data_IF_307213095535
#
_entry.id   IF_307213095535
#
_cell.length_a   1.000
_cell.length_b   1.000
_cell.length_c   1.000
_cell.angle_alpha   90.00
_cell.angle_beta   90.00
_cell.angle_gamma   90.00
#
_symmetry.space_group_name_H-M   'P 1'
#
loop_
_entity.id
_entity.type
_entity.pdbx_description
1 polymer ?
#
# COMPACT_ATOMS: atom_id res chain seq x y z
N UNK A 1 -10.63 70.22 -66.43
CA UNK A 1 -10.93 68.96 -66.64
C UNK A 1 -9.69 68.12 -66.50
N UNK A 2 -9.41 66.91 -65.51
CA UNK A 2 -9.99 66.58 -64.39
C UNK A 2 -9.24 65.50 -63.80
N UNK A 3 -9.14 65.92 -61.83
CA UNK A 3 -7.90 65.57 -61.88
C UNK A 3 -7.45 64.36 -60.64
N UNK A 4 -6.65 64.05 -60.44
CA UNK A 4 -5.90 62.55 -59.94
C UNK A 4 -6.63 62.58 -59.05
N UNK A 5 -7.27 61.31 -58.16
CA UNK A 5 -7.86 60.66 -56.79
C UNK A 5 -6.82 59.60 -56.41
N UNK A 6 -6.24 59.99 -55.56
CA UNK A 6 -6.11 58.78 -54.56
C UNK A 6 -7.28 58.35 -53.64
N UNK A 7 -7.69 57.37 -53.96
CA UNK A 7 -7.41 57.03 -52.22
C UNK A 7 -8.00 54.93 -51.79
N UNK A 8 -7.75 54.72 -50.91
CA UNK A 8 -8.26 53.77 -49.69
C UNK A 8 -8.76 52.33 -50.63
N UNK A 9 -8.18 51.05 -51.00
CA UNK A 9 -8.55 49.74 -49.81
C UNK A 9 -7.24 49.33 -49.41
N UNK A 10 -7.04 49.33 -48.27
CA UNK A 10 -7.86 49.08 -47.44
C UNK A 10 -7.54 47.29 -47.24
N UNK A 11 -6.55 47.15 -46.05
CA UNK A 11 -6.23 45.99 -45.57
C UNK A 11 -6.54 44.64 -45.81
N UNK A 12 -5.45 43.64 -46.67
CA UNK A 12 -5.13 42.71 -46.58
C UNK A 12 -3.97 42.16 -46.16
N UNK A 13 -3.64 42.29 -44.51
CA UNK A 13 -3.04 41.61 -43.75
C UNK A 13 -3.92 40.75 -43.12
N UNK A 14 -4.44 39.54 -43.99
CA UNK A 14 -4.47 38.33 -43.84
C UNK A 14 -4.13 37.79 -41.58
N UNK A 15 -4.74 38.23 -41.10
CA UNK A 15 -4.35 37.89 -39.53
C UNK A 15 -5.11 36.46 -39.33
N UNK A 16 -4.27 35.41 -39.73
CA UNK A 16 -4.69 34.18 -39.26
C UNK A 16 -4.06 34.48 -37.58
N UNK A 17 -5.23 34.79 -37.35
CA UNK A 17 -5.12 34.37 -35.46
C UNK A 17 -5.48 32.84 -35.35
N UNK A 18 -4.17 32.06 -35.57
CA UNK A 18 -4.29 30.97 -34.76
C UNK A 18 -4.75 31.22 -33.62
N UNK A 19 -6.07 30.57 -33.14
CA UNK A 19 -6.73 30.56 -31.95
C UNK A 19 -6.22 29.47 -32.10
N UNK A 20 -4.84 28.81 -31.20
CA UNK A 20 -4.43 28.35 -29.99
C UNK A 20 -5.52 28.66 -29.54
N UNK A 21 -6.58 28.19 -29.01
CA UNK A 21 -7.35 27.88 -27.96
C UNK A 21 -6.47 27.04 -26.92
N UNK A 22 -5.82 27.47 -25.87
CA UNK A 22 -5.09 27.09 -24.44
C UNK A 22 -6.01 26.58 -24.08
N UNK A 23 -6.88 24.70 -24.65
CA UNK A 23 -7.07 23.79 -23.92
C UNK A 23 -6.19 23.67 -22.61
N UNK A 24 -6.03 24.32 -21.20
CA UNK A 24 -5.62 23.51 -20.33
C UNK A 24 -5.85 21.90 -20.42
N UNK A 25 -5.63 21.29 -20.70
CA UNK A 25 -6.13 20.11 -20.38
C UNK A 25 -6.08 19.59 -19.15
N UNK A 26 -7.15 19.05 -18.69
CA UNK A 26 -7.74 18.93 -17.50
C UNK A 26 -6.63 17.94 -16.78
N UNK A 27 -5.97 18.26 -15.63
CA UNK A 27 -4.94 16.99 -14.78
C UNK A 27 -5.87 15.91 -14.58
N UNK A 28 -5.59 14.66 -14.87
CA UNK A 28 -6.40 14.05 -14.26
C UNK A 28 -6.07 13.49 -12.67
N UNK A 29 -6.78 12.72 -11.73
CA UNK A 29 -6.51 12.38 -10.45
C UNK A 29 -4.96 12.37 -10.30
N UNK A 30 -4.42 11.37 -11.00
CA UNK A 30 -3.41 10.69 -11.04
C UNK A 30 -2.64 12.59 -11.04
N UNK A 31 -2.08 12.52 -11.79
CA UNK A 31 -1.16 13.69 -12.20
C UNK A 31 -1.59 14.82 -11.38
N UNK A 32 -2.76 15.11 -10.23
CA UNK A 32 -3.19 15.73 -9.17
C UNK A 32 -2.47 15.45 -8.18
N UNK A 33 -2.57 14.78 -7.70
CA UNK A 33 -1.98 14.33 -6.39
C UNK A 33 -0.49 13.61 -6.42
N UNK A 34 0.01 13.86 -7.58
CA UNK A 34 1.11 13.33 -7.84
C UNK A 34 2.46 14.60 -7.73
N UNK A 35 1.61 15.59 -7.34
CA UNK A 35 2.17 16.89 -6.83
C UNK A 35 2.41 17.15 -5.22
N UNK A 36 1.57 16.08 -4.44
CA UNK A 36 2.02 16.05 -2.76
C UNK A 36 2.65 14.80 -3.02
N UNK A 37 3.31 13.65 -4.10
CA UNK A 37 4.27 13.15 -3.65
C UNK A 37 5.53 13.43 -2.97
N UNK A 38 6.02 13.11 -2.25
CA UNK A 38 6.85 13.52 -0.83
C UNK A 38 8.45 12.48 -1.65
N UNK A 39 9.19 13.37 -1.82
CA UNK A 39 10.65 12.70 -2.16
C UNK A 39 11.17 11.97 -0.82
N UNK A 40 11.68 10.54 -1.62
CA UNK A 40 12.50 10.13 -0.57
C UNK A 40 13.92 10.75 -0.29
N UNK A 41 14.06 10.45 1.36
CA UNK A 41 15.40 11.19 1.61
C UNK A 41 16.33 10.06 0.74
N UNK A 42 17.75 10.70 1.31
CA UNK A 42 19.06 10.29 1.04
C UNK A 42 18.95 9.26 1.82
N UNK A 43 19.96 7.83 1.17
CA UNK A 43 19.85 6.65 2.24
C UNK A 43 21.34 6.75 3.18
N UNK A 44 20.94 6.14 4.56
CA UNK A 44 21.67 5.86 5.62
C UNK A 44 22.27 4.57 5.57
N UNK A 45 23.37 4.22 6.33
CA UNK A 45 23.31 2.76 6.89
C UNK A 45 23.07 2.54 7.73
N UNK A 46 22.19 1.19 7.10
CA UNK A 46 20.51 0.53 8.26
C UNK A 46 19.44 0.39 7.47
N UNK A 47 19.22 1.55 6.47
CA UNK A 47 17.97 1.63 5.60
C UNK A 47 18.06 0.86 4.57
N UNK A 48 16.35 -0.14 4.24
CA UNK A 48 16.37 -0.85 3.49
C UNK A 48 17.07 -0.63 1.99
N UNK A 49 16.85 0.57 1.65
CA UNK A 49 17.87 1.29 0.22
C UNK A 49 19.19 1.04 0.24
N UNK A 50 19.76 0.90 1.15
CA UNK A 50 21.58 0.99 1.20
C UNK A 50 21.36 -0.29 0.92
N UNK A 51 20.90 -1.12 1.70
CA UNK A 51 21.52 -2.71 1.75
C UNK A 51 20.76 -3.79 0.53
N UNK A 52 19.84 -3.21 -0.53
CA UNK A 52 19.14 -3.55 -1.71
C UNK A 52 19.71 -2.33 -2.71
N UNK A 53 19.96 -3.42 -4.22
CA UNK A 53 19.88 -2.84 -4.89
C UNK A 53 18.41 -3.11 -5.65
N UNK A 54 17.46 -2.78 -5.93
CA UNK A 54 16.19 -2.43 -6.44
C UNK A 54 16.13 -1.96 -8.24
N UNK A 55 15.66 -2.48 -8.26
CA UNK A 55 15.18 -2.00 -10.16
C UNK A 55 13.79 -0.66 -9.90
N UNK A 56 13.76 -0.05 -10.12
CA UNK A 56 12.89 0.94 -10.75
C UNK A 56 11.73 0.31 -11.61
N UNK A 57 10.95 -0.12 -11.09
CA UNK A 57 9.39 -0.60 -11.94
C UNK A 57 8.77 0.56 -12.26
N UNK A 58 8.38 0.47 -13.34
CA UNK A 58 7.74 2.04 -14.24
C UNK A 58 6.35 1.16 -13.87
N UNK A 59 5.85 2.12 -14.75
CA UNK A 59 4.00 1.48 -14.86
C UNK A 59 4.03 0.63 -16.02
N UNK A 60 4.61 0.82 -17.06
CA UNK A 60 4.83 0.01 -18.14
C UNK A 60 5.41 -1.59 -17.85
N UNK A 61 6.14 -1.35 -17.02
CA UNK A 61 6.78 -2.59 -16.23
C UNK A 61 5.67 -3.37 -15.69
N UNK A 62 5.00 -2.50 -14.56
CA UNK A 62 4.01 -2.96 -14.05
C UNK A 62 2.85 -3.82 -15.04
N UNK A 63 2.41 -3.06 -15.96
CA UNK A 63 1.55 -3.08 -16.90
C UNK A 63 2.28 -5.01 -17.42
N UNK A 64 3.11 -5.25 -18.12
CA UNK A 64 3.85 -6.11 -18.39
C UNK A 64 3.74 -7.23 -17.53
N UNK A 65 3.45 -6.86 -16.13
CA UNK A 65 3.30 -8.45 -15.82
C UNK A 65 2.51 -9.22 -15.39
N UNK A 66 2.17 -10.44 -15.61
CA UNK A 66 1.84 -11.67 -15.33
C UNK A 66 0.92 -11.41 -14.02
N UNK A 67 0.31 -11.04 -13.08
CA UNK A 67 -0.30 -10.57 -11.84
C UNK A 67 -1.71 -10.73 -11.46
N UNK A 68 -2.24 -11.24 -10.15
CA UNK A 68 -3.31 -11.38 -9.77
C UNK A 68 -4.25 -9.78 -9.93
N UNK A 69 -5.82 -10.14 -10.44
CA UNK A 69 -6.91 -9.21 -10.46
C UNK A 69 -7.77 -10.03 -9.82
N UNK A 70 -8.85 -9.20 -9.29
CA UNK A 70 -9.95 -9.80 -8.87
C UNK A 70 -10.33 -9.91 -10.24
N UNK A 71 -11.58 -10.81 -10.23
CA UNK A 71 -12.79 -11.33 -11.72
C UNK A 71 -14.00 -11.97 -10.84
N UNK A 72 -15.01 -12.13 -11.46
CA UNK A 72 -15.87 -12.83 -11.15
C UNK A 72 -16.44 -13.58 -10.67
N UNK A 73 -16.47 -13.78 -9.24
CA UNK A 73 -16.04 -14.78 -8.36
C UNK A 73 -15.14 -14.79 -7.88
N UNK A 74 -14.07 -14.17 -7.71
CA UNK A 74 -13.25 -14.85 -6.91
C UNK A 74 -12.12 -13.04 -7.15
N UNK A 75 -12.92 -12.27 -5.14
CA UNK A 75 -12.78 -10.80 -5.31
C UNK A 75 -12.85 -10.30 -4.28
N UNK A 76 -12.44 -11.23 -3.24
CA UNK A 76 -12.67 -11.36 -1.82
C UNK A 76 -11.12 -11.04 -1.09
N UNK A 77 -10.55 -10.12 -0.58
CA UNK A 77 -9.36 -10.34 0.49
C UNK A 77 -10.26 -10.96 2.03
N UNK A 78 -9.45 -11.93 2.39
CA UNK A 78 -9.58 -12.39 3.77
C UNK A 78 -8.26 -12.43 4.63
N UNK A 79 -8.57 -12.12 5.77
CA UNK A 79 -7.38 -12.19 6.89
C UNK A 79 -7.77 -13.02 7.75
N UNK A 80 -6.69 -13.79 8.02
CA UNK A 80 -6.53 -15.12 8.57
C UNK A 80 -6.22 -14.92 9.82
N UNK A 81 -6.29 -14.86 11.04
CA UNK A 81 -5.65 -15.06 12.15
C UNK A 81 -4.88 -16.10 12.63
N UNK A 82 -3.94 -16.07 13.38
CA UNK A 82 -3.06 -17.46 13.33
C UNK A 82 -2.00 -17.17 14.88
N UNK A 83 -2.97 -17.88 15.58
CA UNK A 83 -2.70 -17.77 17.08
C UNK A 83 -3.47 -16.86 18.26
N UNK A 84 -3.09 -16.81 18.91
CA UNK A 84 -3.81 -16.15 20.27
C UNK A 84 -3.94 -14.86 20.52
N UNK A 85 -4.60 -14.22 20.28
CA UNK A 85 -4.84 -12.25 20.52
C UNK A 85 -5.79 -11.88 21.16
N UNK A 86 -4.78 -10.86 22.31
CA UNK A 86 -5.76 -9.92 23.02
C UNK A 86 -6.93 -9.25 22.26
N UNK A 87 -7.77 -8.70 23.42
CA UNK A 87 -9.08 -8.19 23.27
C UNK A 87 -8.83 -7.19 21.96
N UNK A 88 -7.26 -5.89 22.38
CA UNK A 88 -6.46 -4.67 21.71
C UNK A 88 -6.23 -5.22 20.28
N UNK A 89 -5.48 -6.33 20.07
CA UNK A 89 -4.91 -7.33 18.94
C UNK A 89 -6.20 -7.70 18.14
N UNK A 90 -7.00 -7.83 18.80
CA UNK A 90 -8.72 -8.75 17.84
C UNK A 90 -9.04 -6.84 17.10
N UNK A 91 -9.18 -6.17 18.12
CA UNK A 91 -10.03 -5.04 17.76
C UNK A 91 -8.69 -4.18 16.62
N UNK A 92 -7.09 -4.29 16.78
CA UNK A 92 -6.56 -4.12 15.68
C UNK A 92 -6.97 -4.91 14.06
N UNK A 93 -7.03 -6.25 14.65
CA UNK A 93 -7.48 -6.90 12.94
C UNK A 93 -8.29 -6.39 12.87
N UNK A 94 -9.56 -6.02 13.44
CA UNK A 94 -10.90 -5.79 13.17
C UNK A 94 -10.73 -4.24 11.86
N UNK A 95 -9.84 -3.02 12.54
CA UNK A 95 -10.09 -1.95 11.95
C UNK A 95 -9.12 -2.04 10.72
N UNK A 96 -8.30 -2.64 10.66
CA UNK A 96 -7.09 -3.71 9.93
C UNK A 96 -7.96 -3.73 8.48
N UNK A 97 -9.21 -4.86 9.12
CA UNK A 97 -10.41 -5.04 7.65
C UNK A 97 -10.91 -4.05 7.13
N UNK A 98 -11.18 -2.96 8.17
CA UNK A 98 -12.15 -2.12 7.43
C UNK A 98 -10.88 -0.83 6.83
N UNK A 99 -10.03 -0.91 7.05
CA UNK A 99 -8.97 -0.14 6.39
C UNK A 99 -8.55 -0.75 4.92
N UNK A 100 -8.63 -2.35 4.82
CA UNK A 100 -7.69 -2.72 3.37
C UNK A 100 -9.35 -2.94 2.61
N UNK A 101 -10.74 -2.71 3.25
CA UNK A 101 -11.52 -2.64 2.32
C UNK A 101 -11.75 -2.01 1.60
N UNK A 102 -11.75 -0.39 2.82
CA UNK A 102 -11.44 1.37 1.73
C UNK A 102 -10.75 1.50 1.16
N UNK A 103 -9.34 0.47 0.90
CA UNK A 103 -7.70 0.64 0.82
C UNK A 103 -8.35 0.11 -0.75
N UNK A 104 -8.55 -1.12 -0.52
CA UNK A 104 -8.36 -2.21 -1.83
C UNK A 104 -10.05 -1.62 -2.62
N UNK A 105 -11.18 -1.40 -1.83
CA UNK A 105 -12.24 -1.38 -2.36
C UNK A 105 -12.74 -2.52 -3.01
N UNK A 106 -12.09 -3.18 -2.02
CA UNK A 106 -12.77 -5.05 -2.01
C UNK A 106 -13.12 -5.52 -0.96
N UNK A 107 -14.25 -6.66 -1.06
CA UNK A 107 -14.84 -6.91 -0.15
C UNK A 107 -13.62 -7.57 0.87
N UNK A 108 -13.61 -7.34 2.13
CA UNK A 108 -12.69 -7.70 3.34
C UNK A 108 -13.35 -8.73 4.24
N UNK A 109 -13.05 -9.96 4.29
CA UNK A 109 -13.54 -10.87 5.43
C UNK A 109 -12.12 -10.80 6.70
N UNK A 110 -12.56 -11.26 7.56
CA UNK A 110 -12.04 -11.89 9.09
C UNK A 110 -12.17 -13.57 8.43
N UNK A 111 -11.58 -14.49 8.57
CA UNK A 111 -11.72 -15.95 8.77
C UNK A 111 -11.72 -16.39 10.09
N UNK A 112 -11.80 -17.35 11.03
CA UNK A 112 -11.69 -18.20 12.16
C UNK A 112 -10.44 -17.94 12.31
N UNK A 113 -10.13 -17.84 13.79
CA UNK A 113 -8.47 -17.82 14.05
C UNK A 113 -8.29 -19.15 14.11
N UNK A 114 -6.93 -19.25 13.50
CA UNK A 114 -6.04 -20.66 13.88
C UNK A 114 -5.16 -21.08 14.98
N UNK A 115 -4.98 -22.05 15.84
CA UNK A 115 -4.24 -21.83 16.95
C UNK A 115 -3.22 -22.12 16.58
N UNK A 116 -1.70 -21.82 17.60
CA UNK A 116 -0.59 -21.91 17.33
C UNK A 116 0.29 -23.36 17.23
N UNK A 117 -0.77 -24.84 17.32
CA UNK A 117 -0.61 -25.41 17.27
C UNK A 117 -0.35 -25.92 15.57
N UNK A 118 -0.99 -25.12 15.02
CA UNK A 118 -0.74 -25.40 13.17
C UNK A 118 0.90 -25.03 12.74
N UNK A 119 1.30 -24.31 13.92
CA UNK A 119 3.32 -24.36 13.54
C UNK A 119 4.11 -24.87 14.50
N UNK A 120 4.38 -26.39 13.44
CA UNK A 120 5.37 -27.58 14.11
C UNK A 120 6.81 -26.96 14.17
N UNK A 121 7.26 -27.93 15.22
CA UNK A 121 9.10 -27.71 15.58
C UNK A 121 9.63 -27.15 14.18
N UNK A 122 9.62 -27.71 13.07
CA UNK A 122 10.52 -27.83 12.01
C UNK A 122 10.16 -26.38 11.24
N UNK A 123 8.86 -25.50 11.71
CA UNK A 123 8.88 -24.35 11.30
C UNK A 123 9.11 -23.14 12.55
N UNK A 124 9.63 -23.73 13.43
CA UNK A 124 9.90 -22.74 14.78
C UNK A 124 11.47 -22.19 14.96
N UNK A 125 11.86 -21.57 15.86
CA UNK A 125 13.44 -20.90 16.21
C UNK A 125 13.52 -20.46 16.85
N UNK A 126 14.54 -20.89 18.14
CA UNK A 126 15.03 -19.70 19.47
C UNK A 126 15.32 -18.68 18.60
N UNK A 127 15.57 -17.57 19.11
CA UNK A 127 16.33 -16.35 18.72
C UNK A 127 16.97 -15.68 20.23
N UNK A 128 17.38 -14.41 19.81
CA UNK A 128 17.85 -13.88 21.35
C UNK A 128 16.82 -13.70 22.12
N UNK A 129 17.48 -13.97 23.59
CA UNK A 129 16.28 -13.61 25.01
C UNK A 129 15.41 -14.83 24.95
N UNK A 130 15.49 -16.27 24.53
CA UNK A 130 14.44 -16.46 24.34
C UNK A 130 13.28 -16.85 23.65
N UNK A 131 13.28 -16.00 22.44
CA UNK A 131 12.34 -15.26 21.53
C UNK A 131 12.00 -16.65 20.67
N UNK A 132 10.74 -16.84 20.51
CA UNK A 132 10.42 -17.56 19.31
C UNK A 132 9.89 -16.69 18.05
N UNK A 133 10.38 -17.24 17.27
CA UNK A 133 9.98 -17.11 15.66
C UNK A 133 9.14 -17.63 14.92
N UNK A 134 8.97 -17.75 14.12
CA UNK A 134 8.01 -18.66 12.98
C UNK A 134 8.65 -18.70 11.44
N UNK A 135 9.33 -19.30 10.84
CA UNK A 135 9.34 -19.35 9.56
C UNK A 135 8.45 -18.80 8.65
N UNK A 136 8.53 -17.53 7.86
CA UNK A 136 7.35 -16.80 7.20
C UNK A 136 6.69 -17.47 5.77
N UNK A 137 7.69 -18.29 5.09
CA UNK A 137 7.56 -19.26 4.46
C UNK A 137 6.70 -20.68 4.40
N UNK A 138 7.01 -20.94 6.25
CA UNK A 138 6.48 -21.93 6.05
C UNK A 138 4.49 -21.27 6.33
N UNK A 139 4.15 -20.76 6.69
CA UNK A 139 2.94 -19.68 6.89
C UNK A 139 2.18 -19.63 5.37
N UNK A 140 3.43 -19.25 4.60
CA UNK A 140 2.38 -18.88 3.36
C UNK A 140 2.21 -20.57 2.50
N UNK A 141 3.23 -21.20 2.33
CA UNK A 141 3.04 -22.35 1.80
C UNK A 141 2.60 -23.34 1.93
N UNK A 142 2.29 -23.56 3.53
CA UNK A 142 1.65 -24.81 4.39
C UNK A 142 0.87 -24.65 4.86
N UNK A 143 -0.02 -23.62 5.45
CA UNK A 143 -1.42 -22.96 5.84
C UNK A 143 -1.94 -22.23 5.13
N UNK A 144 -1.56 -20.98 4.53
CA UNK A 144 -2.31 -19.73 3.50
C UNK A 144 -3.03 -20.32 2.54
N UNK A 145 -1.67 -20.78 1.64
CA UNK A 145 -2.15 -21.50 0.38
C UNK A 145 -3.19 -22.56 0.20
N UNK A 146 -2.77 -23.85 1.37
CA UNK A 146 -3.31 -24.87 1.58
C UNK A 146 -5.30 -24.48 2.45
N UNK A 147 -5.50 -23.25 2.56
CA UNK A 147 -6.54 -23.30 2.87
C UNK A 147 -7.59 -21.99 2.08
N UNK A 148 -6.74 -21.35 1.48
CA UNK A 148 -6.82 -20.22 0.72
C UNK A 148 -8.28 -20.40 0.03
N UNK A 149 -9.46 -19.53 0.43
CA UNK A 149 -11.12 -19.59 0.35
C UNK A 149 -11.09 -19.60 -1.67
N UNK A 150 -11.74 -20.36 -1.91
CA UNK A 150 -12.08 -20.51 -3.71
C UNK A 150 -12.39 -19.29 -4.17
N UNK A 151 -13.05 -17.87 -3.40
CA UNK A 151 -13.32 -16.73 -3.90
C UNK A 151 -12.56 -15.89 -3.60
N UNK A 152 -11.43 -16.27 -2.71
CA UNK A 152 -10.35 -15.46 -2.53
C UNK A 152 -9.39 -15.07 -3.93
N UNK A 153 -9.47 -13.42 -3.68
CA UNK A 153 -8.17 -13.03 -4.18
C UNK A 153 -6.83 -12.69 -3.65
N UNK A 154 -7.10 -12.55 -2.61
CA UNK A 154 -5.47 -12.76 -1.68
C UNK A 154 -6.15 -13.38 -0.16
N UNK A 155 -5.43 -13.30 0.25
CA UNK A 155 -5.18 -14.38 1.85
C UNK A 155 -4.20 -13.63 2.57
N UNK A 156 -4.50 -12.72 3.32
CA UNK A 156 -3.27 -12.06 4.67
C UNK A 156 -3.77 -12.89 6.06
N UNK A 157 -2.71 -13.91 6.37
CA UNK A 157 -2.07 -14.06 7.59
C UNK A 157 -1.97 -12.93 8.18
N UNK A 158 -2.70 -12.77 9.83
CA UNK A 158 -1.78 -12.26 10.64
C UNK A 158 -1.89 -12.84 11.53
N UNK A 159 -0.07 -12.59 12.46
CA UNK A 159 0.21 -13.83 13.74
C UNK A 159 0.57 -12.69 14.59
N UNK A 160 0.53 -13.26 15.92
CA UNK A 160 0.97 -12.72 17.06
C UNK A 160 2.57 -12.83 17.22
N UNK A 161 2.94 -14.09 16.99
CA UNK A 161 4.01 -14.68 16.51
C UNK A 161 5.16 -13.67 16.14
N UNK A 162 6.73 -13.73 16.54
CA UNK A 162 7.91 -13.10 15.40
C UNK A 162 7.76 -13.70 14.01
N UNK A 163 8.23 -13.88 13.19
CA UNK A 163 8.85 -13.88 12.09
C UNK A 163 10.00 -13.68 11.32
N UNK A 164 10.66 -14.80 10.91
CA UNK A 164 11.94 -14.81 10.16
C UNK A 164 11.83 -15.67 8.58
N UNK A 165 12.51 -14.63 7.74
CA UNK A 165 12.28 -15.21 6.27
C UNK A 165 13.26 -16.12 5.80
N UNK A 166 14.38 -16.49 6.44
CA UNK A 166 15.26 -17.54 6.18
C UNK A 166 16.34 -17.44 7.24
N UNK A 167 17.48 -18.67 7.66
CA UNK A 167 17.87 -19.07 8.46
C UNK A 167 18.96 -17.95 8.77
N UNK A 168 19.51 -16.70 8.06
CA UNK A 168 20.80 -16.11 8.20
C UNK A 168 19.64 -14.48 8.35
N UNK A 169 18.84 -14.13 8.47
CA UNK A 169 18.24 -13.11 8.25
C UNK A 169 17.44 -12.90 10.02
N UNK A 170 17.27 -12.21 10.54
CA UNK A 170 17.20 -11.67 12.03
C UNK A 170 15.58 -11.67 11.92
N UNK A 171 14.93 -10.94 11.34
CA UNK A 171 13.04 -11.07 11.39
C UNK A 171 12.37 -10.42 10.21
N UNK A 172 11.30 -10.65 9.76
CA UNK A 172 10.49 -9.99 8.88
C UNK A 172 9.26 -9.30 9.77
N UNK A 173 9.06 -8.06 9.27
CA UNK A 173 7.85 -7.73 9.51
C UNK A 173 6.23 -8.17 9.07
N UNK A 174 6.63 -8.21 6.94
CA UNK A 174 5.81 -9.41 6.81
C UNK A 174 6.44 -9.87 5.71
N UNK A 175 5.78 -11.21 5.33
CA UNK A 175 6.22 -11.33 3.92
C UNK A 175 5.04 -12.11 2.84
N UNK A 176 4.83 -11.68 1.76
CA UNK A 176 4.32 -12.26 0.80
C UNK A 176 4.52 -13.12 -0.70
N UNK A 177 4.19 -13.97 -1.17
CA UNK A 177 4.28 -14.35 -2.58
C UNK A 177 3.04 -13.43 -3.67
N UNK A 178 4.11 -13.12 -4.59
CA UNK A 178 3.78 -12.43 -5.38
C UNK A 178 2.70 -13.18 -6.71
N UNK A 179 2.94 -14.15 -7.03
CA UNK A 179 2.13 -15.15 -7.57
C UNK A 179 0.66 -15.79 -6.80
N UNK A 180 0.89 -16.56 -5.55
CA UNK A 180 0.06 -16.97 -5.05
C UNK A 180 -1.14 -16.55 -4.31
N UNK A 181 -1.10 -15.41 -4.10
CA UNK A 181 -1.67 -14.43 -3.39
C UNK A 181 -2.24 -14.46 -2.26
N UNK A 182 -0.91 -15.12 -1.18
CA UNK A 182 -1.03 -15.48 -0.07
C UNK A 182 -0.06 -14.42 0.80
N UNK A 183 0.11 -13.93 2.07
CA UNK A 183 0.87 -12.66 2.90
C UNK A 183 0.70 -13.03 4.65
N UNK A 184 1.78 -12.79 4.95
CA UNK A 184 1.92 -12.66 6.23
C UNK A 184 2.05 -11.87 7.52
N UNK A 185 1.62 -11.08 7.89
CA UNK A 185 2.09 -9.93 8.85
C UNK A 185 2.25 -10.34 10.69
N UNK A 186 3.51 -10.20 10.82
CA UNK A 186 3.69 -9.85 12.42
C UNK A 186 2.81 -8.87 12.97
N UNK A 187 2.14 -8.73 14.07
CA UNK A 187 1.75 -7.97 15.14
C UNK A 187 3.27 -8.09 16.42
N UNK A 188 3.99 -8.95 16.22
CA UNK A 188 4.90 -8.60 17.75
C UNK A 188 5.88 -7.74 17.51
N UNK A 189 6.32 -6.89 16.86
CA UNK A 189 6.93 -5.84 17.31
C UNK A 189 6.08 -4.27 16.91
N UNK A 190 4.90 -4.59 16.35
CA UNK A 190 4.28 -2.74 16.21
C UNK A 190 4.02 -2.44 17.63
N UNK A 191 3.86 -3.11 18.83
CA UNK A 191 3.42 -2.18 20.20
C UNK A 191 4.63 -1.71 20.93
N UNK A 192 6.43 -2.05 20.49
CA UNK A 192 7.32 -2.20 20.72
C UNK A 192 7.95 -2.64 22.35
N UNK A 193 6.80 -3.68 22.96
CA UNK A 193 6.69 -4.35 24.08
C UNK A 193 5.10 -4.65 23.63
N UNK A 194 4.32 -4.56 25.37
CA UNK A 194 3.22 -5.43 25.36
C UNK A 194 2.39 -4.25 25.00
N UNK A 195 0.99 -5.16 24.28
CA UNK A 195 0.36 -3.66 23.61
C UNK A 195 -0.53 -2.88 25.05
N UNK A 196 -0.81 -1.71 24.59
CA UNK A 196 -1.82 -0.93 25.44
C UNK A 196 -2.88 -0.08 24.73
N UNK A 197 -3.72 0.97 25.58
CA UNK A 197 -4.28 1.57 24.69
C UNK A 197 -3.77 2.75 24.61
N UNK A 198 -1.91 3.08 25.45
CA UNK A 198 -1.35 4.22 25.10
C UNK A 198 -0.68 4.48 23.56
N UNK A 199 -0.30 2.73 23.52
CA UNK A 199 0.57 2.71 22.25
C UNK A 199 -0.79 1.91 21.14
N UNK A 200 -1.74 1.49 21.23
CA UNK A 200 -2.81 1.01 20.49
C UNK A 200 -2.43 1.98 18.65
N UNK A 201 -2.58 3.02 18.52
CA UNK A 201 -2.72 3.69 17.33
C UNK A 201 -1.38 3.70 16.61
N UNK A 202 -0.71 3.64 17.42
CA UNK A 202 1.28 3.30 16.80
C UNK A 202 1.37 1.91 16.36
N UNK A 203 0.85 0.95 17.10
CA UNK A 203 0.86 -0.66 16.26
C UNK A 203 -0.67 -0.81 15.16
N UNK A 204 -1.33 -0.27 15.59
CA UNK A 204 -2.43 -0.21 13.97
C UNK A 204 -1.90 0.33 13.08
N UNK A 205 -1.39 1.65 12.99
CA UNK A 205 -0.68 2.03 11.88
C UNK A 205 0.24 1.24 11.02
N UNK A 206 1.38 0.53 12.25
CA UNK A 206 1.90 -0.13 11.43
C UNK A 206 1.49 -1.35 10.91
N UNK A 207 0.37 -1.95 11.92
CA UNK A 207 -0.46 -2.47 11.11
C UNK A 207 -0.75 -2.77 9.71
N UNK A 208 -1.64 -2.01 9.41
CA UNK A 208 -2.04 -1.33 8.07
C UNK A 208 -1.35 -1.47 6.81
N UNK A 209 -0.28 -0.31 7.65
CA UNK A 209 0.80 -0.04 6.20
C UNK A 209 1.69 -1.41 5.28
N UNK A 210 2.05 -2.17 6.61
CA UNK A 210 2.25 -3.80 6.48
C UNK A 210 1.62 -4.88 5.90
N UNK A 211 0.21 -4.53 6.41
CA UNK A 211 -0.53 -5.35 5.75
C UNK A 211 -1.14 -5.24 4.06
N UNK A 212 -1.10 -3.72 4.25
CA UNK A 212 -1.39 -3.03 2.67
C UNK A 212 -0.16 -3.14 1.54
N UNK A 213 1.17 -2.74 2.35
CA UNK A 213 2.09 -3.60 2.02
C UNK A 213 1.98 -4.76 1.14
N UNK A 214 2.55 -5.85 1.60
CA UNK A 214 2.30 -7.03 1.42
C UNK A 214 1.15 -7.76 0.17
N UNK A 215 0.08 -6.90 0.69
CA UNK A 215 -1.00 -7.33 -0.33
C UNK A 215 -0.90 -6.58 -1.45
N UNK A 216 -0.27 -5.44 -1.64
CA UNK A 216 0.29 -4.67 -2.61
C UNK A 216 1.12 -5.21 -3.66
N UNK A 217 1.84 -6.00 -2.98
CA UNK A 217 3.19 -7.53 -3.40
C UNK A 217 2.52 -8.38 -3.83
N UNK A 218 1.10 -8.89 -3.74
CA UNK A 218 0.35 -9.71 -4.31
C UNK A 218 -0.82 -9.11 -5.48
N UNK A 219 -0.62 -7.88 -5.84
CA UNK A 219 -1.01 -7.61 -6.90
C UNK A 219 -0.11 -6.65 -7.80
N UNK A 220 1.33 -7.26 -7.58
CA UNK A 220 2.32 -7.13 -8.62
C UNK A 220 3.24 -5.47 -8.22
N UNK A 221 3.23 -5.15 -7.31
CA UNK A 221 3.89 -3.79 -7.07
C UNK A 221 5.09 -4.13 -6.52
N UNK A 222 6.22 -4.05 -6.88
CA UNK A 222 7.46 -3.88 -5.94
C UNK A 222 7.54 -2.66 -5.10
N UNK A 223 8.55 -3.34 -4.25
CA UNK A 223 9.00 -1.65 -3.98
C UNK A 223 9.33 -0.97 -4.14
N UNK A 224 8.53 0.48 -3.36
CA UNK A 224 8.31 1.76 -3.68
C UNK A 224 9.53 2.25 -3.99
N UNK A 225 10.47 3.32 -5.41
CA UNK A 225 11.53 4.22 -5.25
C UNK A 225 11.11 5.68 -5.87
N UNK A 226 9.93 5.69 -6.03
CA UNK A 226 9.56 7.29 -6.66
C UNK A 226 9.15 8.04 -5.63
N UNK A 227 8.72 7.57 -4.24
CA UNK A 227 8.26 8.33 -3.28
C UNK A 227 8.14 7.98 -2.06
N UNK A 228 7.88 8.67 -0.73
CA UNK A 228 7.82 8.24 0.50
C UNK A 228 5.83 7.63 0.07
N UNK A 229 6.31 6.08 0.24
CA UNK A 229 4.81 5.74 -0.49
C UNK A 229 5.17 4.49 0.56
N UNK A 230 3.46 3.43 1.14
CA UNK A 230 3.40 2.36 1.80
C UNK A 230 3.89 1.05 1.05
N UNK A 231 4.26 1.44 0.08
CA UNK A 231 5.26 0.06 -0.95
C UNK A 231 6.87 0.73 -0.78
N UNK A 232 7.30 1.42 0.59
CA UNK A 232 8.47 1.24 -0.09
C UNK A 232 9.17 -0.09 0.96
N UNK A 233 9.88 -0.44 0.92
CA UNK A 233 10.97 -1.44 1.87
C UNK A 233 11.02 -1.06 2.82
N UNK A 234 11.59 -1.61 4.16
CA UNK A 234 11.89 -0.87 5.28
C UNK A 234 12.54 -2.64 6.49
N UNK A 235 13.74 -2.12 6.72
CA UNK A 235 14.15 -2.75 7.80
C UNK A 235 13.81 -2.54 9.19
N UNK A 236 13.53 -1.68 9.57
CA UNK A 236 13.08 -1.22 11.17
C UNK A 236 11.87 -0.71 11.45
N UNK A 237 11.35 -0.55 12.31
CA UNK A 237 9.99 -0.11 12.33
C UNK A 237 10.20 1.60 12.55
N UNK A 238 11.17 2.46 12.91
CA UNK A 238 11.68 3.75 12.15
C UNK A 238 11.25 4.18 10.82
N UNK A 239 11.82 3.19 10.15
CA UNK A 239 11.38 3.59 8.75
C UNK A 239 10.35 3.19 8.08
N UNK A 240 9.27 2.46 8.89
CA UNK A 240 7.47 2.24 8.63
C UNK A 240 7.13 3.40 9.22
N UNK A 241 7.64 3.57 10.37
CA UNK A 241 6.63 4.89 10.28
C UNK A 241 6.97 5.92 9.92
N UNK A 242 8.83 6.54 9.39
CA UNK A 242 8.87 7.36 8.73
C UNK A 242 7.79 7.16 7.21
N UNK A 243 7.34 6.06 7.08
CA UNK A 243 6.67 6.29 5.80
C UNK A 243 5.41 6.35 6.18
N UNK A 244 4.91 6.65 4.91
CA UNK A 244 2.93 7.51 4.58
C UNK A 244 2.58 5.61 4.49
N UNK A 245 1.41 5.63 5.23
CA UNK A 245 0.02 4.77 4.87
C UNK A 245 -0.73 4.97 3.17
N UNK A 246 -0.54 5.84 2.64
CA UNK A 246 -0.37 6.51 1.57
C UNK A 246 0.27 5.84 0.28
N UNK A 247 -0.51 4.97 -0.54
CA UNK A 247 0.16 4.74 -2.03
C UNK A 247 0.65 6.33 -2.79
N UNK A 248 2.19 6.34 -2.77
CA UNK A 248 2.37 7.90 -4.08
C UNK A 248 1.24 7.41 -5.26
N UNK A 249 1.66 8.53 -6.02
CA UNK A 249 0.73 8.91 -7.37
C UNK A 249 1.06 7.59 -8.93
N UNK A 250 2.32 7.01 -8.54
CA UNK A 250 2.61 5.85 -9.55
C UNK A 250 2.65 4.71 -9.29
N UNK A 251 2.36 4.72 -7.81
CA UNK A 251 1.50 3.24 -7.20
C UNK A 251 0.27 3.30 -7.16
N UNK A 252 -0.69 4.37 -6.57
CA UNK A 252 -1.96 4.19 -6.97
C UNK A 252 -2.64 4.29 -8.80
N UNK A 253 -1.67 4.83 -9.30
CA UNK A 253 -1.82 4.47 -11.34
C UNK A 253 -1.10 2.83 -11.48
N UNK A 254 -0.38 2.22 -10.88
CA UNK A 254 -0.67 0.55 -11.11
C UNK A 254 -1.60 -0.13 -10.60
N UNK A 255 -1.90 0.04 -9.00
CA UNK A 255 -2.88 -0.29 -8.43
C UNK A 255 -4.24 -0.28 -9.22
N UNK A 256 -4.65 0.85 -9.25
CA UNK A 256 -5.72 1.34 -9.97
C UNK A 256 -6.04 0.68 -11.43
N UNK A 257 -4.77 0.16 -12.47
CA UNK A 257 -4.54 -0.65 -13.74
C UNK A 257 -5.00 -2.22 -13.32
N UNK A 258 -5.25 -2.29 -12.28
CA UNK A 258 -5.45 -3.81 -12.09
C UNK A 258 -6.44 -4.08 -11.17
N UNK A 259 -6.86 -3.25 -10.39
CA UNK A 259 -8.14 -3.31 -8.98
C UNK A 259 -9.04 -1.93 -9.58
N UNK A 260 -9.75 -1.81 -10.43
CA UNK A 260 -10.60 -1.26 -10.45
C UNK A 260 -11.30 -0.38 -9.30
N UNK A 261 -10.98 0.55 -8.71
CA UNK A 261 -11.18 1.35 -7.63
C UNK A 261 -12.01 2.63 -7.75
N UNK A 262 -12.79 3.28 -6.76
CA UNK A 262 -12.87 4.78 -7.06
C UNK A 262 -11.90 6.13 -6.52
N UNK A 263 -11.23 6.63 -7.00
CA UNK A 263 -9.83 7.07 -6.65
C UNK A 263 -10.73 8.40 -5.37
N UNK A 264 -11.56 8.58 -5.85
CA UNK A 264 -12.23 10.19 -4.77
C UNK A 264 -12.78 9.14 -3.72
N UNK A 265 -13.67 8.62 -4.04
CA UNK A 265 -13.95 8.02 -2.70
C UNK A 265 -13.31 7.18 -2.01
N UNK A 266 -12.06 6.42 -2.35
CA UNK A 266 -10.80 5.81 -1.46
C UNK A 266 -10.54 6.87 -1.11
N UNK A 267 -9.57 7.86 -1.18
CA UNK A 267 -9.22 8.78 -0.58
C UNK A 267 -10.08 9.85 0.38
N UNK A 268 -11.29 9.78 0.28
CA UNK A 268 -12.75 10.36 1.14
C UNK A 268 -12.60 9.30 2.47
N UNK A 269 -13.00 7.91 2.20
CA UNK A 269 -13.28 7.01 3.15
C UNK A 269 -11.96 6.97 3.54
N UNK A 270 -10.79 6.91 3.12
CA UNK A 270 -8.95 7.02 4.13
C UNK A 270 -8.93 8.32 5.10
N UNK A 271 -9.22 8.87 4.94
CA UNK A 271 -8.88 10.36 5.51
C UNK A 271 -10.39 9.90 6.43
N UNK A 272 -11.67 9.49 6.15
CA UNK A 272 -12.55 9.75 7.37
C UNK A 272 -12.33 8.60 8.48
N UNK A 273 -11.37 7.44 7.52
CA UNK A 273 -11.18 5.95 8.87
C UNK A 273 -10.26 6.80 9.92
N UNK A 274 -8.83 7.55 9.16
CA UNK A 274 -7.75 8.29 9.62
C UNK A 274 -7.88 9.73 10.92
N UNK A 275 -9.02 9.41 10.52
CA UNK A 275 -10.10 10.58 11.45
C UNK A 275 -10.29 10.24 12.56
N UNK A 276 -11.09 9.20 12.20
CA UNK A 276 -12.00 8.75 13.28
C UNK A 276 -10.79 7.83 14.28
N UNK A 277 -10.08 7.54 13.88
CA UNK A 277 -8.96 6.44 14.61
C UNK A 277 -7.51 7.45 15.39
N UNK A 278 -7.46 8.74 14.62
CA UNK A 278 -6.53 9.90 15.37
C UNK A 278 -4.96 9.73 15.00
N UNK A 279 -5.12 8.76 13.52
CA UNK A 279 -3.85 8.62 12.82
C UNK A 279 -3.56 10.06 12.05
N UNK A 280 -2.76 11.25 12.91
CA UNK A 280 -3.10 12.55 12.30
C UNK A 280 -1.46 12.54 11.10
N UNK A 281 -0.50 12.08 10.95
CA UNK A 281 0.02 11.97 10.10
C UNK A 281 -0.28 11.24 8.81
N UNK A 282 -0.99 10.47 8.83
CA UNK A 282 -1.84 9.84 7.76
C UNK A 282 -3.28 10.44 7.16
N UNK A 283 -3.86 11.26 8.31
CA UNK A 283 -5.17 12.53 8.21
C UNK A 283 -4.73 13.33 7.32
N UNK A 284 -3.28 14.59 7.54
CA UNK A 284 -3.24 15.20 6.86
C UNK A 284 -2.52 15.10 5.65
N UNK A 285 -2.22 13.98 5.22
CA UNK A 285 -1.58 13.55 4.13
C UNK A 285 -2.90 13.17 3.34
N UNK A 286 -4.30 12.53 3.59
CA UNK A 286 -5.11 12.69 2.88
C UNK A 286 -5.58 14.09 2.33
N UNK A 287 -6.13 14.58 3.55
CA UNK A 287 -6.50 15.95 3.44
C UNK A 287 -5.30 17.12 2.60
N UNK A 288 -4.34 16.90 2.17
CA UNK A 288 -3.37 17.84 1.49
C UNK A 288 -4.13 17.07 -0.58
N UNK A 289 -4.02 15.76 -0.12
CA UNK A 289 -4.65 15.45 -1.64
C UNK A 289 -6.12 16.03 -2.45
N UNK A 290 -6.89 15.80 -0.93
CA UNK A 290 -8.15 15.81 -1.01
C UNK A 290 -8.53 17.70 -1.44
N UNK A 291 -7.87 18.42 -1.25
CA UNK A 291 -7.25 19.94 -1.46
C UNK A 291 -6.93 20.46 -2.47
N UNK A 292 -6.14 18.97 -3.34
CA UNK A 292 -5.62 19.27 -4.96
C UNK A 292 -6.68 19.34 -5.77
N UNK A 293 -7.85 18.04 -5.32
CA UNK A 293 -9.04 18.28 -5.87
C UNK A 293 -10.72 18.84 -5.68
N UNK A 294 -10.39 19.66 -5.21
CA UNK A 294 -11.25 20.72 -5.24
C UNK A 294 -11.38 21.69 -5.80
#
# INVERSE_FOLDING_TARGET
MSPGKYNFIFFYLLTFLLFFSCHKKEKTYIETIALNDVQLPKVKPGDWRYSRDEQFQTFEDFQKLNKIRPESGKNTIYLQPIGAFSELQKKEIKLTKEYLSMYFQLETKVLPALPNSVFPKTARRIFKEGQEQILAGYVLDSILLKRKPKDAVAVMGITEKDLFPRPEWNYVFGQASYIDAVGVTSLYRFSNGDLSESNFNESLERLIKISSHEIGHMFGLSHCLNANCVMNGTNTLTETDFHFARACSLCQQKLNSSILYDHKKRLADLKHFFEKQHLNSELSRAEKDLNLLK
#
